data_IF_343853659631
#
_entry.id   IF_343853659631
#
_cell.length_a   1.000
_cell.length_b   1.000
_cell.length_c   1.000
_cell.angle_alpha   90.00
_cell.angle_beta   90.00
_cell.angle_gamma   90.00
#
_symmetry.space_group_name_H-M   'P 1'
#
loop_
_entity.id
_entity.type
_entity.pdbx_description
1 polymer ?
#
# COMPACT_ATOMS: atom_id res chain seq x y z
N UNK A 1 -4.13 -8.01 16.41
CA UNK A 1 -5.32 -6.98 16.96
C UNK A 1 -6.13 -6.88 16.76
N UNK A 2 -6.80 -6.98 15.49
CA UNK A 2 -8.25 -6.79 14.91
C UNK A 2 -9.19 -8.17 15.13
N UNK A 3 -8.58 -9.11 15.64
CA UNK A 3 -9.23 -10.27 16.08
C UNK A 3 -10.56 -9.96 17.32
N UNK A 4 -9.23 -9.49 18.59
CA UNK A 4 -10.07 -9.46 19.94
C UNK A 4 -10.96 -8.36 20.02
N UNK A 5 -10.82 -7.27 19.38
CA UNK A 5 -12.75 -6.57 19.46
C UNK A 5 -13.78 -6.94 18.66
N UNK A 6 -13.42 -7.48 17.76
CA UNK A 6 -14.39 -8.07 17.26
C UNK A 6 -15.51 -9.31 18.15
N UNK A 7 -14.60 -10.19 18.73
CA UNK A 7 -15.04 -11.07 19.22
C UNK A 7 -15.26 -10.92 21.31
N UNK A 8 -15.20 -9.81 21.58
CA UNK A 8 -15.69 -8.85 22.60
C UNK A 8 -16.87 -8.32 21.87
N UNK A 9 -16.82 -7.89 21.12
CA UNK A 9 -18.45 -7.06 20.69
C UNK A 9 -19.57 -8.19 20.28
N UNK A 10 -18.65 -9.37 20.25
CA UNK A 10 -20.18 -9.97 19.47
C UNK A 10 -20.40 -11.48 21.47
N UNK A 11 -19.59 -11.21 21.78
CA UNK A 11 -19.70 -12.23 22.53
C UNK A 11 -20.56 -11.27 24.12
N UNK A 12 -20.18 -9.88 24.29
CA UNK A 12 -20.28 -8.52 25.28
C UNK A 12 -21.30 -7.96 25.59
N UNK A 13 -22.84 -7.93 25.51
CA UNK A 13 -23.65 -6.81 24.91
C UNK A 13 -23.78 -5.59 25.73
N UNK A 14 -22.74 -5.92 26.81
CA UNK A 14 -22.84 -4.62 27.68
C UNK A 14 -21.45 -3.83 27.24
N UNK A 15 -20.62 -4.15 26.32
CA UNK A 15 -19.59 -3.27 25.61
C UNK A 15 -20.31 -2.81 24.51
N UNK A 16 -21.18 -3.02 23.87
CA UNK A 16 -22.09 -2.48 22.63
C UNK A 16 -22.53 -1.46 23.41
N UNK A 17 -23.57 -1.51 24.35
CA UNK A 17 -24.57 -0.55 24.73
C UNK A 17 -23.21 0.71 25.57
N UNK A 18 -22.36 0.79 26.17
CA UNK A 18 -21.43 2.35 26.25
C UNK A 18 -20.70 2.36 24.95
N UNK A 19 -21.50 3.76 24.92
CA UNK A 19 -20.25 4.49 24.06
C UNK A 19 -18.69 4.43 23.99
N UNK A 20 -18.04 4.60 25.21
CA UNK A 20 -16.97 4.91 25.39
C UNK A 20 -16.29 3.34 24.98
N UNK A 21 -16.76 2.36 25.49
CA UNK A 21 -16.40 0.82 25.33
C UNK A 21 -16.52 0.89 23.24
N UNK A 22 -17.16 0.70 23.06
CA UNK A 22 -17.50 0.21 21.66
C UNK A 22 -16.56 1.53 20.96
N UNK A 23 -16.18 2.46 20.58
CA UNK A 23 -15.50 3.53 20.18
C UNK A 23 -13.77 2.86 20.54
N UNK A 24 -13.30 2.51 21.55
CA UNK A 24 -11.95 2.25 22.13
C UNK A 24 -12.06 0.61 21.33
N UNK A 25 -13.11 -0.12 21.08
CA UNK A 25 -12.69 -1.51 20.78
C UNK A 25 -13.05 -1.69 18.75
N UNK A 26 -13.76 -0.66 18.38
CA UNK A 26 -13.85 -0.02 17.20
C UNK A 26 -12.38 0.73 16.47
N UNK A 27 -11.77 1.54 17.43
CA UNK A 27 -10.21 2.34 16.79
C UNK A 27 -9.35 1.08 16.96
N UNK A 28 -9.19 0.34 18.32
CA UNK A 28 -7.93 -0.65 18.05
C UNK A 28 -8.09 -1.97 17.12
N UNK A 29 -10.10 -1.94 16.38
CA UNK A 29 -10.24 -2.92 15.49
C UNK A 29 -9.18 -2.36 14.19
N UNK A 30 -9.55 -0.93 14.28
CA UNK A 30 -9.51 -0.13 12.72
C UNK A 30 -7.73 -0.17 12.52
N UNK A 31 -7.19 0.50 13.84
CA UNK A 31 -5.83 0.00 13.85
C UNK A 31 -5.19 -1.00 13.69
N UNK A 32 -5.24 -2.25 14.24
CA UNK A 32 -5.25 -3.54 13.61
C UNK A 32 -5.65 -3.81 12.31
N UNK A 33 -6.45 -3.68 11.40
CA UNK A 33 -7.34 -3.85 10.38
C UNK A 33 -5.98 -2.53 9.16
N UNK A 34 -5.75 -1.67 9.55
CA UNK A 34 -4.86 -1.08 9.13
C UNK A 34 -3.67 -1.28 8.79
N UNK A 35 -2.57 -1.83 10.07
CA UNK A 35 -1.77 -2.46 10.17
C UNK A 35 -1.49 -3.39 9.41
N UNK A 36 -2.12 -4.33 9.06
CA UNK A 36 -2.37 -5.27 8.64
C UNK A 36 -2.34 -5.32 6.86
N UNK A 37 -3.22 -4.38 6.62
CA UNK A 37 -3.29 -4.12 5.06
C UNK A 37 -1.71 -3.07 4.69
N UNK A 38 -1.41 -2.48 5.45
CA UNK A 38 0.11 -1.50 5.48
C UNK A 38 0.79 -2.91 5.27
N UNK A 39 1.18 -3.63 6.04
CA UNK A 39 2.14 -5.31 5.88
C UNK A 39 1.63 -5.84 4.84
N UNK A 40 0.49 -6.59 4.22
CA UNK A 40 0.42 -7.03 3.07
C UNK A 40 0.64 -6.45 1.91
N UNK A 41 0.27 -5.44 1.65
CA UNK A 41 0.82 -3.79 0.53
C UNK A 41 2.53 -4.31 0.41
N UNK A 42 3.34 -4.05 1.71
CA UNK A 42 4.58 -4.35 1.81
C UNK A 42 5.15 -5.38 0.82
N UNK A 43 4.41 -6.48 1.69
CA UNK A 43 4.86 -7.62 1.67
C UNK A 43 4.64 -7.97 -0.28
N UNK A 44 3.45 -7.69 -0.93
CA UNK A 44 3.36 -7.68 -2.43
C UNK A 44 4.42 -7.36 -3.26
N UNK A 45 4.88 -6.05 -2.64
CA UNK A 45 5.91 -4.78 -3.06
C UNK A 45 7.20 -5.21 -2.91
N UNK A 46 7.87 -6.27 -1.80
CA UNK A 46 8.78 -7.22 -1.67
C UNK A 46 8.83 -7.97 -3.00
N UNK A 47 8.09 -9.01 -2.68
CA UNK A 47 7.72 -9.88 -3.62
C UNK A 47 7.76 -9.70 -5.23
N UNK A 48 7.11 -7.74 -5.55
CA UNK A 48 7.46 -7.47 -7.36
C UNK A 48 8.38 -7.16 -7.10
N UNK A 49 9.29 -6.56 -6.25
CA UNK A 49 10.74 -6.32 -6.44
C UNK A 49 11.71 -7.66 -6.48
N UNK A 50 11.91 -8.66 -5.59
CA UNK A 50 12.39 -9.92 -6.22
C UNK A 50 12.24 -10.69 -7.38
N UNK A 51 10.74 -10.96 -8.02
CA UNK A 51 10.42 -11.21 -9.02
C UNK A 51 11.09 -10.00 -10.14
N UNK A 52 11.76 -10.82 -11.51
CA UNK A 52 12.38 -9.27 -12.42
C UNK A 52 10.76 -8.75 -12.71
N UNK A 53 11.17 -7.35 -12.66
CA UNK A 53 10.80 -6.18 -13.05
C UNK A 53 9.38 -5.93 -14.18
N UNK A 54 9.39 -7.37 -14.87
CA UNK A 54 8.85 -7.97 -15.85
C UNK A 54 7.24 -8.45 -15.34
N UNK A 55 7.33 -9.01 -14.28
CA UNK A 55 6.42 -9.68 -13.61
C UNK A 55 5.44 -8.79 -12.23
N UNK A 56 6.16 -7.70 -11.99
CA UNK A 56 5.65 -6.97 -11.27
C UNK A 56 4.07 -6.55 -11.06
N UNK A 57 3.92 -6.46 -12.65
CA UNK A 57 3.09 -5.75 -12.89
C UNK A 57 1.06 -7.25 -12.90
N UNK A 58 2.25 -7.90 -13.07
CA UNK A 58 1.30 -9.64 -13.16
C UNK A 58 1.08 -10.18 -11.79
N UNK A 59 2.29 -9.65 -10.33
CA UNK A 59 1.71 -10.07 -9.15
C UNK A 59 0.50 -9.41 -8.31
N UNK A 60 1.16 -7.80 -9.28
CA UNK A 60 0.24 -6.79 -8.40
C UNK A 60 -1.20 -6.88 -8.69
N UNK A 61 -1.61 -7.11 -10.36
CA UNK A 61 -2.75 -7.09 -10.78
C UNK A 61 -3.21 -8.02 -10.25
N UNK A 62 -2.93 -10.02 -9.88
CA UNK A 62 -3.16 -10.72 -9.29
C UNK A 62 -3.84 -10.20 -7.88
N UNK A 63 -3.13 -9.56 -7.18
CA UNK A 63 -3.43 -8.99 -5.38
C UNK A 63 -4.42 -7.97 -5.91
N UNK A 64 -4.72 -7.65 -6.61
CA UNK A 64 -6.05 -6.58 -6.91
C UNK A 64 -7.37 -6.88 -7.54
N UNK A 65 -6.95 -8.82 -8.16
CA UNK A 65 -8.43 -9.30 -8.26
C UNK A 65 -8.44 -10.29 -6.99
N UNK A 66 -7.57 -10.49 -6.20
CA UNK A 66 -8.04 -11.49 -5.08
C UNK A 66 -8.72 -10.30 -4.42
N UNK A 67 -8.30 -9.06 -4.11
CA UNK A 67 -9.00 -7.65 -3.48
C UNK A 67 -10.60 -7.52 -3.77
N UNK A 68 -11.05 -7.39 -5.09
CA UNK A 68 -11.92 -7.77 -5.91
C UNK A 68 -13.14 -8.62 -5.53
N UNK A 69 -12.11 -10.16 -5.51
CA UNK A 69 -13.09 -10.81 -5.17
C UNK A 69 -13.37 -10.76 -3.84
N UNK A 70 -12.61 -10.61 -3.06
CA UNK A 70 -13.11 -10.60 -1.54
C UNK A 70 -14.06 -9.23 -0.82
N UNK A 71 -13.78 -8.58 -1.94
CA UNK A 71 -14.68 -7.36 -2.05
C UNK A 71 -16.53 -7.41 -2.52
N UNK A 72 -16.54 -8.52 -3.55
CA UNK A 72 -17.53 -9.09 -4.09
C UNK A 72 -18.57 -10.12 -2.92
N UNK A 73 -17.48 -11.16 -2.24
CA UNK A 73 -17.76 -12.15 -1.45
C UNK A 73 -17.97 -11.37 -0.17
N UNK A 74 -17.57 -10.34 0.24
CA UNK A 74 -18.06 -9.26 1.32
C UNK A 74 -18.75 -8.53 1.41
N UNK A 75 -19.37 -7.86 0.18
CA UNK A 75 -20.50 -7.11 0.06
C UNK A 75 -21.77 -7.93 -0.11
N UNK A 76 -21.33 -9.14 -0.73
CA UNK A 76 -22.83 -10.27 -0.92
C UNK A 76 -23.27 -10.92 0.79
N UNK A 77 -21.73 -11.04 1.45
CA UNK A 77 -22.70 -11.54 2.87
C UNK A 77 -22.63 -10.66 3.68
N UNK A 78 -21.86 -9.37 3.58
CA UNK A 78 -22.70 -8.09 4.21
C UNK A 78 -24.29 -7.49 4.00
N UNK A 79 -24.49 -7.87 2.98
CA UNK A 79 -26.08 -7.92 2.47
C UNK A 79 -27.07 -8.30 3.09
N UNK A 80 -26.52 -9.85 3.02
CA UNK A 80 -27.23 -10.91 3.57
C UNK A 80 -27.04 -10.71 5.00
N UNK A 81 -26.45 -10.64 5.62
CA UNK A 81 -26.22 -10.62 7.40
C UNK A 81 -26.60 -9.57 7.39
N UNK A 82 -26.80 -8.39 7.19
CA UNK A 82 -27.96 -6.54 7.18
C UNK A 82 -29.55 -7.28 7.71
N UNK A 83 -29.64 -8.21 6.74
CA UNK A 83 -31.40 -8.00 6.11
C UNK A 83 -31.57 -9.34 7.38
N UNK A 84 -31.00 -10.41 7.42
CA UNK A 84 -31.17 -11.90 8.12
C UNK A 84 -30.75 -12.14 9.69
N UNK A 85 -29.62 -11.24 9.95
CA UNK A 85 -28.94 -12.30 11.16
C UNK A 85 -28.85 -11.13 11.75
N UNK A 86 -29.16 -11.43 13.25
CA UNK A 86 -28.74 -10.26 14.63
C UNK A 86 -27.35 -9.91 14.28
N UNK A 87 -27.59 -8.49 15.02
CA UNK A 87 -26.06 -7.97 15.83
C UNK A 87 -25.25 -8.61 16.20
N UNK A 88 -25.77 -9.27 16.78
CA UNK A 88 -24.67 -10.27 17.61
C UNK A 88 -24.03 -11.52 16.83
N UNK A 89 -24.36 -11.99 15.84
CA UNK A 89 -24.15 -12.90 15.16
C UNK A 89 -23.59 -12.51 14.03
N UNK A 90 -23.64 -10.41 13.85
CA UNK A 90 -22.69 -10.25 12.81
C UNK A 90 -21.53 -10.23 13.13
N UNK A 91 -21.12 -9.74 14.47
CA UNK A 91 -19.77 -9.43 15.19
C UNK A 91 -19.65 -10.68 15.14
N UNK A 92 -19.72 -11.60 15.53
CA UNK A 92 -19.00 -12.78 15.66
C UNK A 92 -18.59 -13.96 14.64
N UNK A 93 -19.39 -13.13 13.24
CA UNK A 93 -19.14 -13.58 11.90
C UNK A 93 -18.28 -12.84 11.46
N UNK A 94 -18.01 -11.26 11.73
CA UNK A 94 -16.78 -10.75 11.29
C UNK A 94 -15.69 -10.97 11.87
N UNK A 95 -15.31 -11.79 12.97
CA UNK A 95 -14.32 -11.96 13.45
C UNK A 95 -13.83 -13.35 13.12
N UNK A 96 -14.27 -13.80 12.60
CA UNK A 96 -13.95 -15.38 11.54
C UNK A 96 -12.66 -14.73 10.74
N UNK A 97 -13.26 -13.93 10.09
CA UNK A 97 -12.27 -12.94 9.05
C UNK A 97 -10.68 -12.76 9.35
N UNK A 98 -10.69 -11.94 10.49
CA UNK A 98 -9.12 -11.73 11.22
C UNK A 98 -8.84 -12.71 11.74
N UNK A 99 -9.61 -13.71 12.03
CA UNK A 99 -8.79 -15.49 12.50
C UNK A 99 -8.02 -16.10 11.38
N UNK A 100 -9.01 -16.23 10.33
CA UNK A 100 -7.96 -16.62 8.95
C UNK A 100 -6.98 -16.01 8.84
N UNK A 101 -7.23 -14.35 8.95
CA UNK A 101 -5.82 -13.78 8.05
C UNK A 101 -4.82 -13.86 8.85
N UNK A 102 -5.22 -14.23 11.07
CA UNK A 102 -4.03 -14.26 11.73
C UNK A 102 -3.22 -15.67 11.17
N UNK A 103 -4.38 -16.58 11.08
CA UNK A 103 -3.92 -18.48 11.13
C UNK A 103 -2.84 -17.85 9.16
N UNK A 104 -3.64 -17.50 8.45
CA UNK A 104 -2.33 -17.16 7.30
C UNK A 104 -1.04 -16.53 7.81
N UNK A 105 -0.68 -15.81 8.60
CA UNK A 105 0.20 -14.93 8.96
C UNK A 105 0.80 -15.96 9.31
N UNK A 106 0.86 -17.36 10.35
CA UNK A 106 1.61 -17.75 11.23
C UNK A 106 1.84 -19.09 9.82
N UNK A 107 1.59 -19.05 8.64
CA UNK A 107 1.88 -20.21 7.76
C UNK A 107 2.95 -19.86 6.59
N UNK A 108 3.53 -17.90 7.07
CA UNK A 108 4.36 -17.55 5.74
C UNK A 108 5.79 -17.59 6.59
N UNK A 109 6.07 -18.02 5.69
CA UNK A 109 8.01 -18.41 6.30
C UNK A 109 8.60 -17.70 5.91
N UNK A 110 8.77 -16.64 7.09
CA UNK A 110 9.93 -15.73 6.69
C UNK A 110 11.65 -16.27 6.29
N UNK A 111 12.15 -16.27 5.57
CA UNK A 111 13.47 -16.36 4.39
C UNK A 111 14.22 -15.42 5.47
N UNK A 112 15.00 -15.65 6.70
CA UNK A 112 15.93 -15.01 6.93
C UNK A 112 17.25 -14.47 5.92
N UNK A 113 17.26 -13.01 5.07
CA UNK A 113 17.67 -12.70 4.75
C UNK A 113 18.49 -11.78 5.32
N UNK A 114 18.74 -11.58 6.91
CA UNK A 114 19.12 -11.00 7.75
C UNK A 114 20.98 -11.54 7.93
N UNK A 115 20.67 -12.90 7.09
CA UNK A 115 22.28 -13.83 7.82
C UNK A 115 23.61 -13.20 6.62
N UNK A 116 22.94 -13.31 5.02
CA UNK A 116 23.71 -12.73 3.71
C UNK A 116 24.32 -11.20 4.09
N UNK A 117 23.37 -9.89 4.88
CA UNK A 117 23.65 -8.92 4.50
C UNK A 117 24.84 -8.34 5.64
N UNK A 118 24.75 -9.58 6.81
CA UNK A 118 25.77 -9.27 7.84
C UNK A 118 26.95 -9.98 7.35
N UNK A 119 26.91 -10.71 7.08
CA UNK A 119 28.15 -11.42 6.49
C UNK A 119 28.77 -10.60 4.97
N UNK A 120 28.53 -9.68 4.33
CA UNK A 120 28.90 -8.62 3.58
C UNK A 120 29.56 -7.64 4.28
N UNK A 121 28.74 -6.98 5.00
CA UNK A 121 29.20 -5.78 6.06
C UNK A 121 30.70 -6.16 6.79
N UNK A 122 30.56 -7.70 6.88
CA UNK A 122 31.84 -8.33 7.99
C UNK A 122 33.16 -7.96 6.96
N UNK A 123 32.64 -8.83 5.26
CA UNK A 123 34.00 -8.96 4.33
C UNK A 123 34.67 -7.73 3.88
N UNK A 124 33.62 -6.30 3.88
CA UNK A 124 34.28 -5.37 2.96
C UNK A 124 34.95 -4.01 4.43
N UNK A 125 34.68 -4.34 5.25
CA UNK A 125 35.55 -3.59 6.24
C UNK A 125 36.62 -3.74 6.49
N UNK A 126 37.25 -4.92 6.40
CA UNK A 126 38.82 -5.48 6.50
C UNK A 126 39.74 -4.95 5.24
N UNK A 127 39.05 -4.34 4.56
CA UNK A 127 40.29 -4.41 3.22
C UNK A 127 40.61 -2.31 2.71
N UNK A 128 40.59 -1.77 4.06
CA UNK A 128 40.53 -0.29 3.71
C UNK A 128 41.10 0.11 5.18
N UNK A 129 42.23 -0.31 5.46
CA UNK A 129 43.29 0.31 6.80
C UNK A 129 44.45 -0.33 6.44
N UNK A 130 45.14 -0.15 5.44
CA UNK A 130 46.96 -0.26 5.28
C UNK A 130 47.23 0.42 4.39
N UNK A 131 47.47 1.81 4.21
CA UNK A 131 48.58 2.34 3.37
C UNK A 131 48.09 4.02 3.91
N UNK A 132 50.07 4.85 3.98
CA UNK A 132 50.14 5.84 4.39
C UNK A 132 51.04 6.20 5.62
N UNK A 133 51.86 5.66 6.03
CA UNK A 133 52.49 6.72 6.08
C UNK A 133 54.49 6.01 6.18
N UNK A 134 54.87 6.39 5.34
CA UNK A 134 56.86 6.48 4.71
C UNK A 134 57.36 7.12 6.13
N UNK A 135 58.03 7.58 6.85
CA UNK A 135 59.20 7.72 7.28
C UNK A 135 60.61 7.09 7.07
N UNK A 136 61.30 7.26 6.37
CA UNK A 136 62.77 6.79 6.35
C UNK A 136 63.43 6.74 7.99
N UNK A 137 64.10 6.32 8.33
CA UNK A 137 65.63 6.47 8.95
C UNK A 137 65.98 5.07 8.52
N UNK A 138 67.45 5.36 8.09
CA UNK A 138 68.51 4.16 7.78
C UNK A 138 69.47 3.52 8.96
N UNK A 139 69.90 2.98 8.83
CA UNK A 139 71.42 1.73 9.74
C UNK A 139 71.25 0.76 9.42
N UNK A 140 72.51 0.84 8.76
CA UNK A 140 73.40 -0.02 8.13
C UNK A 140 73.68 -1.14 9.13
N UNK A 141 74.13 -2.39 8.25
CA UNK A 141 74.39 -3.46 9.49
C UNK A 141 74.77 -5.03 8.60
N UNK A 142 75.21 -5.13 7.40
CA UNK A 142 76.34 -6.28 7.39
C UNK A 142 75.76 -7.91 7.05
N UNK A 143 76.47 -8.59 6.66
CA UNK A 143 77.17 -9.89 6.36
C UNK A 143 75.94 -11.16 5.98
N UNK A 144 76.33 -10.71 4.48
CA UNK A 144 76.68 -12.34 3.88
C UNK A 144 76.63 -13.58 4.59
N UNK A 145 75.99 -14.44 3.98
CA UNK A 145 76.24 -15.68 3.01
C UNK A 145 75.69 -16.82 2.56
N UNK A 146 75.74 -17.43 1.16
CA UNK A 146 75.28 -17.85 0.15
C UNK A 146 75.17 -19.41 1.20
N UNK A 147 74.30 -20.33 0.07
CA UNK A 147 74.67 -21.51 -0.80
C UNK A 147 73.29 -22.38 -0.87
N UNK A 148 72.45 -22.32 -2.10
CA UNK A 148 73.07 -23.22 -3.27
C UNK A 148 72.37 -24.47 -2.95
N UNK A 149 71.13 -25.49 -3.91
CA UNK A 149 71.68 -26.10 -4.34
C UNK A 149 69.69 -27.05 -5.18
N UNK A 150 70.00 -27.39 -6.48
CA UNK A 150 68.67 -27.55 -7.08
C UNK A 150 67.90 -29.02 -7.10
N UNK A 151 67.37 -29.10 -7.39
CA UNK A 151 66.50 -29.75 -8.37
C UNK A 151 65.84 -31.44 -7.77
N UNK A 152 64.18 -31.45 -8.48
CA UNK A 152 63.18 -32.43 -8.94
C UNK A 152 63.34 -34.14 -7.77
N UNK A 153 61.36 -33.92 -7.61
CA UNK A 153 61.04 -35.06 -8.51
C UNK A 153 59.38 -35.47 -8.02
N UNK A 154 58.75 -35.59 -8.63
CA UNK A 154 57.42 -36.14 -8.73
C UNK A 154 57.37 -37.40 -7.58
N UNK A 155 55.88 -37.75 -6.99
CA UNK A 155 54.80 -38.32 -7.56
C UNK A 155 53.93 -38.77 -6.18
N UNK A 156 52.77 -38.42 -5.92
CA UNK A 156 51.58 -39.22 -5.51
C UNK A 156 51.37 -39.87 -4.36
N UNK A 157 50.46 -39.55 -3.51
CA UNK A 157 49.38 -40.38 -2.87
C UNK A 157 49.93 -40.99 -1.39
N UNK A 158 49.18 -40.96 -0.47
CA UNK A 158 48.28 -42.00 0.17
C UNK A 158 48.12 -40.94 1.56
N UNK A 159 46.57 -41.23 1.91
CA UNK A 159 45.62 -40.55 3.00
C UNK A 159 46.35 -40.91 4.48
N UNK A 160 46.44 -40.06 5.30
CA UNK A 160 45.96 -40.73 6.70
C UNK A 160 45.02 -39.68 7.15
N UNK A 161 44.77 -40.01 8.55
CA UNK A 161 43.55 -39.07 9.32
C UNK A 161 44.05 -38.40 10.23
N UNK A 162 44.33 -37.47 10.90
CA UNK A 162 44.40 -37.06 11.87
C UNK A 162 43.70 -36.34 12.62
N UNK A 163 43.11 -36.70 13.34
CA UNK A 163 41.60 -36.19 14.90
C UNK A 163 43.16 -35.04 15.65
N UNK A 164 42.32 -33.82 15.73
CA UNK A 164 43.42 -33.07 16.84
C UNK A 164 41.93 -32.43 17.38
N UNK A 165 42.09 -33.10 18.77
CA UNK A 165 42.00 -32.50 20.32
C UNK A 165 40.79 -30.98 20.04
N UNK A 166 39.68 -31.37 20.09
CA UNK A 166 38.61 -30.39 21.27
C UNK A 166 39.84 -29.62 22.23
N UNK A 167 39.88 -28.54 22.51
CA UNK A 167 40.56 -27.94 24.29
C UNK A 167 39.55 -26.59 23.86
N UNK A 168 38.37 -26.45 25.13
CA UNK A 168 38.27 -24.81 25.22
C UNK A 168 38.85 -23.54 25.05
N UNK A 169 39.58 -23.03 24.20
CA UNK A 169 40.32 -21.28 24.62
C UNK A 169 38.89 -20.70 24.99
N UNK A 170 38.92 -20.54 26.04
CA UNK A 170 38.34 -19.14 26.94
C UNK A 170 37.35 -18.22 26.21
N UNK A 171 36.38 -18.08 26.50
CA UNK A 171 35.49 -17.07 25.75
C UNK A 171 36.24 -16.24 26.59
N UNK A 172 36.35 -14.92 25.57
CA UNK A 172 36.14 -13.19 25.99
C UNK A 172 34.55 -12.99 25.30
N UNK A 173 33.65 -12.36 26.68
CA UNK A 173 32.55 -11.96 26.18
C UNK A 173 32.63 -10.54 25.50
N UNK A 174 31.59 -10.28 24.41
CA UNK A 174 31.52 -9.41 24.11
C UNK A 174 31.12 -8.44 24.69
N UNK A 175 31.76 -7.89 25.65
CA UNK A 175 30.97 -6.80 26.93
C UNK A 175 29.67 -6.16 25.88
N UNK A 176 28.44 -6.25 27.20
CA UNK A 176 27.51 -5.18 27.65
C UNK A 176 26.86 -4.95 26.47
N UNK A 177 25.87 -5.67 26.81
CA UNK A 177 24.45 -5.30 26.23
C UNK A 177 23.93 -3.56 26.25
N UNK A 178 24.41 -2.96 24.77
CA UNK A 178 23.39 -2.05 24.43
C UNK A 178 21.60 -2.65 24.77
N UNK A 179 20.86 -1.92 25.32
CA UNK A 179 19.89 -2.11 25.72
C UNK A 179 18.99 -1.79 24.32
N UNK A 180 18.03 -3.00 24.73
CA UNK A 180 17.06 -3.58 23.28
C UNK A 180 16.38 -2.16 22.48
N UNK A 181 16.02 -1.27 23.60
CA UNK A 181 15.90 -0.07 23.40
C UNK A 181 16.54 0.90 22.58
N UNK A 182 17.49 1.04 22.72
CA UNK A 182 18.74 1.30 22.33
C UNK A 182 19.15 1.48 21.01
N UNK A 183 19.38 -0.28 20.38
CA UNK A 183 18.93 -1.04 19.22
C UNK A 183 18.13 -0.47 18.60
N UNK A 184 16.76 -0.43 18.95
CA UNK A 184 15.33 -0.60 17.79
C UNK A 184 15.64 1.20 18.10
N UNK A 185 16.15 1.99 18.93
CA UNK A 185 15.90 3.42 18.59
C UNK A 185 17.23 3.74 17.64
N UNK A 186 18.26 3.04 17.19
CA UNK A 186 19.40 3.39 16.28
C UNK A 186 18.38 3.21 15.22
N UNK A 187 18.11 1.99 15.14
CA UNK A 187 17.13 1.42 13.91
C UNK A 187 16.37 1.96 12.84
N UNK A 188 15.55 2.42 14.72
CA UNK A 188 14.26 3.59 14.22
C UNK A 188 14.74 5.07 13.42
N UNK A 189 16.02 5.48 13.83
CA UNK A 189 16.59 6.27 13.57
C UNK A 189 16.83 6.19 11.89
N UNK A 190 18.03 5.16 12.10
CA UNK A 190 18.24 4.97 10.43
C UNK A 190 17.53 4.66 9.62
N UNK A 191 16.20 4.04 9.76
CA UNK A 191 14.93 4.34 9.05
C UNK A 191 14.75 5.05 8.71
N UNK A 192 14.36 5.99 9.29
CA UNK A 192 13.54 7.35 9.53
C UNK A 192 14.86 8.39 8.77
N UNK A 193 15.99 8.26 8.90
CA UNK A 193 16.79 9.21 8.05
C UNK A 193 16.79 8.83 6.48
N UNK A 194 16.73 6.96 6.19
CA UNK A 194 16.68 6.83 4.98
C UNK A 194 15.52 7.06 4.23
N UNK A 195 14.48 7.18 4.78
CA UNK A 195 12.85 7.43 4.42
C UNK A 195 13.35 8.91 4.21
N UNK A 196 13.38 9.93 4.70
CA UNK A 196 13.78 11.26 4.59
C UNK A 196 14.34 11.72 3.53
N UNK A 197 15.67 10.71 2.99
CA UNK A 197 16.54 10.56 2.06
C UNK A 197 15.60 10.12 0.85
N UNK A 198 14.81 9.61 1.25
CA UNK A 198 14.44 8.54 -0.52
C UNK A 198 13.38 9.68 -0.62
N UNK A 199 12.31 10.17 0.26
CA UNK A 199 11.54 11.13 -0.03
C UNK A 199 11.84 12.71 -0.34
N UNK A 200 13.08 12.59 -0.15
CA UNK A 200 13.50 13.89 -1.08
C UNK A 200 13.68 13.74 -1.81
N UNK A 201 13.97 13.23 -3.19
CA UNK A 201 14.02 12.40 -4.26
C UNK A 201 12.79 12.77 -5.27
N UNK A 202 13.00 13.69 -6.34
CA UNK A 202 12.45 14.39 -6.87
C UNK A 202 11.11 13.15 -7.88
N UNK A 203 12.16 11.95 -7.67
CA UNK A 203 12.01 11.25 -8.88
C UNK A 203 10.70 10.42 -7.92
N UNK A 204 10.86 10.27 -6.87
CA UNK A 204 9.59 9.84 -5.66
C UNK A 204 8.35 10.97 -5.32
N UNK A 205 8.92 12.41 -5.17
CA UNK A 205 8.04 13.35 -4.18
C UNK A 205 7.14 14.15 -5.42
N UNK A 206 7.29 14.14 -6.68
CA UNK A 206 6.63 14.70 -7.40
C UNK A 206 5.50 13.69 -7.78
N UNK A 207 5.68 12.48 -7.83
CA UNK A 207 4.53 11.33 -7.84
C UNK A 207 3.74 11.30 -6.94
N UNK A 208 4.30 11.26 -5.80
CA UNK A 208 3.82 11.58 -4.40
C UNK A 208 2.88 13.00 -4.18
N UNK A 209 3.26 13.90 -5.03
CA UNK A 209 2.58 15.40 -4.42
C UNK A 209 1.28 15.44 -5.67
N UNK A 210 1.87 15.43 -6.82
CA UNK A 210 0.54 15.01 -7.57
C UNK A 210 -0.50 14.11 -7.61
N UNK A 211 -0.36 12.62 -6.75
CA UNK A 211 -1.49 12.21 -6.33
C UNK A 211 -2.49 13.13 -4.85
N UNK A 212 -1.88 13.57 -3.87
CA UNK A 212 -1.94 14.08 -2.89
C UNK A 212 -2.52 15.49 -3.61
N UNK A 213 -2.04 16.03 -4.11
CA UNK A 213 -3.21 17.27 -4.78
C UNK A 213 -4.02 16.56 -5.75
N UNK A 214 -4.28 15.72 -6.42
CA UNK A 214 -5.32 14.85 -7.22
C UNK A 214 -6.58 14.74 -6.00
N UNK A 215 -6.02 14.16 -4.73
CA UNK A 215 -7.53 13.95 -3.60
C UNK A 215 -7.80 15.69 -2.90
N UNK A 216 -6.98 16.65 -3.15
CA UNK A 216 -7.70 17.98 -2.77
C UNK A 216 -8.30 18.83 -3.39
N UNK A 217 -7.90 18.66 -4.73
CA UNK A 217 -8.33 19.57 -5.68
C UNK A 217 -9.72 19.04 -6.06
N UNK A 218 -10.08 17.46 -6.07
CA UNK A 218 -10.91 17.28 -6.50
C UNK A 218 -12.20 16.77 -5.21
N UNK A 219 -13.11 17.69 -4.87
CA UNK A 219 -14.05 17.53 -3.47
C UNK A 219 -14.47 16.23 -3.52
N UNK A 220 -14.81 15.92 -2.65
CA UNK A 220 -15.09 14.40 -2.30
C UNK A 220 -16.76 14.49 -1.72
N UNK A 221 -17.84 14.74 -2.47
CA UNK A 221 -19.18 14.66 -2.45
C UNK A 221 -20.02 13.27 -2.23
N UNK A 222 -18.80 12.17 -2.06
CA UNK A 222 -19.40 10.65 -1.87
C UNK A 222 -20.64 10.42 -0.53
N UNK A 223 -20.21 11.47 0.15
CA UNK A 223 -20.88 11.41 1.44
C UNK A 223 -22.37 12.26 1.03
N UNK A 224 -22.81 13.26 0.55
CA UNK A 224 -24.06 14.13 0.00
C UNK A 224 -24.91 13.44 -1.07
N UNK A 225 -24.11 12.86 -1.82
CA UNK A 225 -24.60 11.80 -3.14
C UNK A 225 -25.61 10.55 -2.14
N UNK A 226 -24.50 9.65 -1.59
CA UNK A 226 -25.38 8.66 -0.38
C UNK A 226 -26.23 9.69 -0.12
N UNK A 227 -26.37 10.08 0.87
CA UNK A 227 -27.27 11.41 1.47
C UNK A 227 -28.83 11.39 0.24
N UNK A 228 -28.56 11.71 -0.91
CA UNK A 228 -29.29 11.91 -2.05
C UNK A 228 -29.50 10.13 -2.55
N UNK A 229 -29.52 9.68 -2.80
CA UNK A 229 -29.56 8.50 -2.87
C UNK A 229 -30.49 7.70 -2.05
N UNK A 230 -30.42 7.76 -0.28
CA UNK A 230 -31.03 7.13 0.63
C UNK A 230 -32.31 7.60 1.06
N UNK A 231 -31.96 9.47 1.13
CA UNK A 231 -33.17 10.00 1.73
C UNK A 231 -34.23 10.35 0.09
N UNK A 232 -33.55 10.79 -1.03
CA UNK A 232 -34.32 11.79 -1.82
C UNK A 232 -34.95 10.50 -2.63
N UNK A 233 -34.06 8.98 -3.15
CA UNK A 233 -34.35 7.98 -4.12
C UNK A 233 -35.00 7.20 -3.70
N UNK A 234 -34.81 7.15 -2.18
CA UNK A 234 -35.23 5.91 -1.26
C UNK A 234 -34.79 4.50 -1.57
N UNK A 235 -33.19 4.63 -2.14
CA UNK A 235 -32.45 3.44 -2.41
C UNK A 235 -32.86 2.58 -1.14
N UNK A 236 -32.86 1.27 -1.12
CA UNK A 236 -33.15 0.46 0.33
C UNK A 236 -31.04 -0.09 -0.01
N UNK A 237 -31.30 -0.40 1.66
CA UNK A 237 -29.54 -0.20 1.50
C UNK A 237 -29.08 -1.68 0.86
N UNK A 238 -30.12 -2.79 0.87
CA UNK A 238 -29.62 -4.30 0.02
C UNK A 238 -28.96 -3.48 -1.71
N UNK A 239 -29.98 -3.04 -2.03
CA UNK A 239 -29.70 -2.30 -3.35
C UNK A 239 -28.44 -1.70 -3.60
N UNK A 240 -28.02 -1.03 -2.60
CA UNK A 240 -26.87 -0.37 -2.90
C UNK A 240 -25.32 -1.68 -1.63
N UNK A 241 -25.88 -2.21 -1.41
CA UNK A 241 -24.71 -3.19 -1.38
C UNK A 241 -24.24 -4.06 -2.96
N UNK A 242 -25.83 -4.51 -3.01
CA UNK A 242 -25.72 -4.85 -4.75
C UNK A 242 -24.87 -4.05 -5.71
N UNK A 243 -24.84 -2.69 -5.64
CA UNK A 243 -24.04 -1.73 -6.56
C UNK A 243 -22.86 -1.66 -5.90
N UNK A 244 -22.11 -2.12 -4.66
CA UNK A 244 -20.97 -2.33 -4.18
C UNK A 244 -20.11 -3.33 -5.18
N UNK A 245 -21.18 -4.27 -5.29
CA UNK A 245 -20.62 -6.00 -5.96
C UNK A 245 -20.23 -5.18 -7.34
N UNK A 246 -21.41 -4.31 -7.90
CA UNK A 246 -21.06 -3.91 -9.37
C UNK A 246 -19.89 -3.45 -9.38
N UNK A 247 -19.45 -2.38 -8.67
CA UNK A 247 -18.36 -1.66 -8.14
C UNK A 247 -17.16 -2.58 -8.41
N UNK A 248 -17.25 -3.38 -7.55
CA UNK A 248 -16.14 -4.93 -7.53
C UNK A 248 -15.73 -5.17 -8.62
N UNK A 249 -17.15 -6.10 -9.64
CA UNK A 249 -16.88 -6.69 -10.83
C UNK A 249 -16.34 -5.77 -11.74
N UNK A 250 -16.32 -4.27 -11.65
CA UNK A 250 -16.07 -3.18 -12.58
C UNK A 250 -14.01 -3.18 -12.15
N UNK A 251 -14.30 -3.36 -11.27
CA UNK A 251 -12.34 -3.26 -10.34
C UNK A 251 -12.19 -4.89 -11.57
N UNK A 252 -12.72 -5.78 -11.30
CA UNK A 252 -11.48 -6.90 -11.86
C UNK A 252 -12.00 -7.21 -13.16
N UNK A 253 -12.62 -6.32 -13.53
CA UNK A 253 -12.52 -6.34 -15.32
C UNK A 253 -12.09 -5.17 -15.75
N UNK A 254 -11.71 -4.04 -15.16
CA UNK A 254 -10.53 -2.84 -15.41
C UNK A 254 -8.91 -3.60 -14.75
N UNK A 255 -9.07 -4.66 -14.04
CA UNK A 255 -7.47 -4.67 -13.73
C UNK A 255 -7.08 -5.69 -14.55
N UNK A 256 -7.99 -6.97 -15.34
CA UNK A 256 -7.64 -7.39 -16.06
C UNK A 256 -7.40 -6.90 -17.68
N UNK A 257 -8.62 -5.86 -17.89
CA UNK A 257 -8.01 -4.86 -19.06
C UNK A 257 -6.66 -3.98 -19.01
N UNK A 258 -6.13 -3.86 -17.64
CA UNK A 258 -5.13 -2.79 -17.06
C UNK A 258 -3.65 -3.96 -17.66
N UNK A 259 -3.83 -5.33 -17.41
CA UNK A 259 -3.18 -6.43 -17.69
C UNK A 259 -2.60 -6.19 -19.08
N UNK A 260 -3.67 -6.44 -19.84
CA UNK A 260 -3.71 -6.47 -20.89
C UNK A 260 -3.36 -5.32 -21.78
N UNK A 261 -3.75 -4.36 -21.71
CA UNK A 261 -3.99 -3.34 -22.71
C UNK A 261 -2.37 -2.18 -21.88
N UNK A 262 -3.47 -1.78 -20.79
CA UNK A 262 -2.93 -0.27 -19.91
C UNK A 262 -1.48 -0.39 -19.44
N UNK A 263 -0.80 -1.69 -18.82
CA UNK A 263 0.48 -2.01 -18.31
C UNK A 263 1.78 -1.56 -19.57
N UNK A 264 1.44 -1.50 -21.20
CA UNK A 264 2.23 -1.20 -21.97
C UNK A 264 2.06 0.11 -21.87
N UNK A 265 1.61 0.77 -21.19
CA UNK A 265 1.28 2.60 -22.00
C UNK A 265 2.25 3.28 -20.83
N UNK A 266 2.40 4.34 -21.15
CA UNK A 266 2.90 5.59 -20.45
C UNK A 266 1.73 5.84 -19.27
N UNK A 267 2.47 5.48 -17.92
CA UNK A 267 2.27 6.49 -16.71
C UNK A 267 0.79 7.54 -16.79
N UNK A 268 1.20 8.80 -17.65
CA UNK A 268 0.73 9.84 -18.00
C UNK A 268 -0.78 9.61 -18.39
N UNK A 269 -0.61 8.74 -19.41
CA UNK A 269 -1.40 8.20 -20.63
C UNK A 269 -2.78 7.73 -19.39
N UNK A 270 -2.32 6.46 -18.96
CA UNK A 270 -3.21 6.09 -17.98
C UNK A 270 -3.72 7.06 -16.93
N UNK A 271 -3.08 7.86 -16.69
CA UNK A 271 -4.14 8.91 -15.43
C UNK A 271 -4.89 9.92 -16.04
N UNK A 272 -4.52 10.43 -17.23
CA UNK A 272 -5.35 10.90 -18.11
C UNK A 272 -6.41 10.46 -18.50
N UNK A 273 -6.83 8.91 -19.25
CA UNK A 273 -7.65 8.46 -19.37
C UNK A 273 -8.49 7.76 -18.24
N UNK A 274 -7.96 7.88 -17.04
CA UNK A 274 -8.50 7.49 -15.35
C UNK A 274 -9.48 8.88 -15.11
N UNK A 275 -9.13 10.49 -15.41
CA UNK A 275 -9.53 11.38 -15.12
C UNK A 275 -10.24 11.67 -16.22
N UNK A 276 -10.06 11.86 -17.61
CA UNK A 276 -11.23 11.77 -18.46
C UNK A 276 -12.60 10.28 -18.14
N UNK A 277 -12.50 9.10 -17.77
CA UNK A 277 -13.12 8.20 -17.29
C UNK A 277 -13.93 8.78 -16.74
N UNK A 278 -13.19 9.36 -15.01
CA UNK A 278 -14.17 9.88 -14.07
C UNK A 278 -15.35 11.42 -14.39
N UNK A 279 -14.54 12.54 -15.40
CA UNK A 279 -15.17 13.17 -15.72
C UNK A 279 -16.23 12.88 -16.77
N UNK A 280 -16.56 11.78 -17.20
CA UNK A 280 -17.64 11.39 -17.57
C UNK A 280 -18.25 10.33 -17.20
N UNK A 281 -17.92 10.21 -16.10
CA UNK A 281 -18.89 9.12 -14.99
C UNK A 281 -19.64 10.27 -14.39
N UNK A 282 -18.74 11.40 -13.92
CA UNK A 282 -19.54 12.80 -13.34
C UNK A 282 -20.94 13.33 -14.26
N UNK A 283 -20.89 13.13 -15.27
CA UNK A 283 -21.63 13.61 -15.99
C UNK A 283 -23.04 12.56 -15.93
N UNK A 284 -22.79 11.32 -15.43
CA UNK A 284 -24.01 10.56 -15.45
C UNK A 284 -24.55 10.92 -14.16
N UNK A 285 -23.94 11.26 -12.67
CA UNK A 285 -24.19 11.49 -11.86
C UNK A 285 -25.10 13.54 -12.07
N UNK A 286 -24.78 13.76 -12.69
CA UNK A 286 -25.29 15.60 -13.20
C UNK A 286 -26.65 14.76 -13.76
N UNK A 287 -26.67 13.87 -14.54
CA UNK A 287 -28.01 13.43 -15.31
C UNK A 287 -29.30 12.73 -14.06
N UNK A 288 -28.23 12.55 -13.24
CA UNK A 288 -29.35 11.80 -11.50
C UNK A 288 -29.78 12.90 -11.40
N UNK A 289 -28.46 14.02 -11.09
CA UNK A 289 -29.35 14.97 -10.28
C UNK A 289 -30.28 15.88 -11.08
N UNK A 290 -30.21 15.82 -12.12
CA UNK A 290 -31.00 16.73 -12.61
C UNK A 290 -32.79 16.22 -13.34
N UNK A 291 -32.60 15.03 -12.43
CA UNK A 291 -34.15 14.00 -13.05
C UNK A 291 -34.22 14.10 -13.95
N UNK A 292 -33.41 14.44 -15.52
CA UNK A 292 -33.33 14.22 -17.03
C UNK A 292 -33.20 12.61 -17.44
N UNK A 293 -32.54 12.02 -16.15
CA UNK A 293 -33.01 10.70 -16.69
C UNK A 293 -34.29 10.08 -16.14
N UNK A 294 -35.32 9.82 -15.45
CA UNK A 294 -36.84 10.06 -15.50
C UNK A 294 -37.51 10.83 -17.12
N UNK A 295 -37.41 11.70 -17.56
CA UNK A 295 -37.42 12.23 -18.81
C UNK A 295 -37.73 11.18 -19.89
N UNK A 296 -35.91 10.33 -20.04
CA UNK A 296 -35.73 9.62 -21.13
C UNK A 296 -35.91 8.31 -20.75
N UNK A 297 -37.08 7.69 -19.66
CA UNK A 297 -37.63 6.84 -18.92
C UNK A 297 -36.29 5.90 -18.75
N UNK A 298 -35.17 6.15 -18.10
CA UNK A 298 -34.21 5.39 -17.27
C UNK A 298 -34.85 5.34 -16.01
N UNK A 299 -34.39 3.91 -15.24
CA UNK A 299 -34.62 3.72 -13.84
C UNK A 299 -33.37 4.27 -13.28
N UNK A 300 -33.87 5.02 -12.07
CA UNK A 300 -32.85 5.86 -11.13
C UNK A 300 -31.79 4.31 -10.16
N UNK A 301 -32.31 3.63 -10.11
CA UNK A 301 -31.08 2.08 -10.22
C UNK A 301 -30.01 2.09 -11.01
N UNK A 302 -30.48 1.93 -12.44
CA UNK A 302 -29.37 1.80 -13.59
C UNK A 302 -28.38 2.91 -13.68
N UNK A 303 -29.26 4.28 -13.01
CA UNK A 303 -28.29 5.53 -13.17
C UNK A 303 -27.16 5.27 -12.23
N UNK A 304 -27.62 5.38 -10.86
CA UNK A 304 -26.87 5.05 -9.68
C UNK A 304 -25.50 3.97 -10.14
N UNK A 305 -26.37 2.51 -10.68
CA UNK A 305 -25.22 1.97 -11.08
C UNK A 305 -24.19 2.19 -11.69
N UNK A 306 -24.45 2.61 -12.85
CA UNK A 306 -23.18 3.05 -14.03
C UNK A 306 -22.81 4.29 -13.61
N UNK A 307 -22.91 5.30 -12.57
CA UNK A 307 -22.07 6.35 -12.55
C UNK A 307 -21.37 6.03 -11.18
N UNK A 308 -22.12 6.19 -9.85
CA UNK A 308 -21.49 5.72 -8.51
C UNK A 308 -20.06 4.66 -8.37
N UNK A 309 -21.09 3.36 -8.80
CA UNK A 309 -20.12 1.92 -8.90
C UNK A 309 -19.04 2.14 -9.78
N UNK A 310 -19.11 2.52 -10.73
CA UNK A 310 -18.10 2.59 -11.89
C UNK A 310 -17.03 3.64 -11.47
N UNK A 311 -17.57 4.77 -10.76
CA UNK A 311 -16.43 5.88 -10.53
C UNK A 311 -15.32 5.46 -9.52
N UNK A 312 -15.98 4.76 -8.62
CA UNK A 312 -15.32 3.84 -7.26
C UNK A 312 -14.31 2.73 -7.72
N UNK A 313 -14.68 1.89 -8.96
CA UNK A 313 -13.66 1.57 -9.42
C UNK A 313 -12.54 1.83 -10.18
N UNK A 314 -12.74 3.19 -11.03
CA UNK A 314 -11.63 3.62 -11.84
C UNK A 314 -10.79 4.28 -10.68
N UNK A 315 -11.47 4.88 -9.79
CA UNK A 315 -10.22 5.72 -8.57
C UNK A 315 -9.78 4.55 -7.87
N UNK A 316 -10.45 3.39 -7.72
CA UNK A 316 -9.25 2.59 -6.99
C UNK A 316 -7.93 1.73 -8.68
N UNK A 317 -8.48 1.71 -9.78
CA UNK A 317 -7.66 1.11 -10.44
C UNK A 317 -6.32 2.13 -10.60
N UNK A 318 -6.86 3.47 -10.37
CA UNK A 318 -6.13 4.64 -10.39
C UNK A 318 -4.79 4.45 -9.63
N UNK A 319 -4.76 3.77 -8.46
CA UNK A 319 -4.09 3.51 -7.65
C UNK A 319 -3.23 2.53 -7.74
N UNK A 320 -3.15 1.76 -8.30
CA UNK A 320 -2.70 0.11 -8.83
C UNK A 320 -1.42 0.91 -9.56
N UNK A 321 -1.00 1.65 -10.62
CA UNK A 321 0.24 2.06 -11.27
C UNK A 321 1.47 2.47 -10.54
N UNK A 322 0.20 3.42 -9.50
CA UNK A 322 1.22 4.16 -8.62
C UNK A 322 1.87 3.34 -7.55
N UNK A 323 1.38 2.02 -7.18
CA UNK A 323 1.94 1.01 -6.22
C UNK A 323 2.86 0.38 -6.93
N UNK A 324 2.32 0.00 -8.16
CA UNK A 324 3.73 -0.65 -8.82
C UNK A 324 5.45 0.34 -9.14
N UNK A 325 5.00 1.84 -9.37
CA UNK A 325 5.97 2.63 -9.43
C UNK A 325 6.50 2.90 -8.07
N UNK A 326 6.02 3.11 -7.24
CA UNK A 326 6.40 3.06 -5.49
C UNK A 326 7.59 1.81 -5.48
N UNK A 327 6.90 0.41 -5.52
CA UNK A 327 7.98 -0.93 -5.67
C UNK A 327 9.44 -0.73 -6.32
N UNK A 328 8.72 0.06 -7.72
CA UNK A 328 9.72 0.21 -8.64
C UNK A 328 11.34 0.84 -8.01
N UNK A 329 10.83 2.17 -7.34
CA UNK A 329 11.26 3.24 -6.98
C UNK A 329 11.98 3.29 -5.61
N UNK A 330 11.66 2.15 -4.50
CA UNK A 330 12.04 2.15 -3.36
C UNK A 330 13.23 1.50 -3.22
N UNK A 331 14.21 2.37 -2.57
CA UNK A 331 15.42 1.96 -2.53
C UNK A 331 15.45 0.53 -1.25
N UNK A 332 16.73 -0.67 -1.38
CA UNK A 332 16.66 -1.92 -0.87
C UNK A 332 16.76 -1.67 0.77
N UNK A 333 15.47 -2.47 1.65
CA UNK A 333 15.55 -2.02 2.97
C UNK A 333 14.76 -1.36 3.81
N UNK A 334 14.20 -0.08 3.12
CA UNK A 334 12.93 0.65 3.22
C UNK A 334 11.53 0.65 2.48
N UNK A 335 11.47 -0.17 1.78
CA UNK A 335 10.46 -1.13 0.77
C UNK A 335 8.71 -0.76 1.75
N UNK A 336 9.07 -1.27 2.79
CA UNK A 336 7.84 -1.11 3.35
C UNK A 336 7.44 0.28 4.17
N UNK A 337 8.07 0.96 4.81
CA UNK A 337 8.29 2.27 5.27
C UNK A 337 8.02 3.16 4.31
N UNK A 338 8.54 2.96 2.54
CA UNK A 338 8.11 4.54 1.93
C UNK A 338 6.75 3.66 1.43
N UNK A 339 6.64 2.27 1.26
CA UNK A 339 5.15 2.36 0.76
C UNK A 339 3.81 2.48 2.17
N UNK A 340 3.73 2.29 3.52
CA UNK A 340 3.21 3.11 4.23
C UNK A 340 3.39 4.66 4.64
N UNK A 341 4.16 5.00 3.98
CA UNK A 341 4.33 6.57 4.37
C UNK A 341 3.48 7.34 2.57
N UNK A 342 3.30 6.49 1.51
CA UNK A 342 2.79 6.63 0.61
C UNK A 342 1.32 6.48 0.96
N UNK A 343 1.38 5.40 1.38
CA UNK A 343 -0.50 5.17 1.80
C UNK A 343 -1.25 6.20 3.04
N UNK A 344 0.15 6.37 3.71
CA UNK A 344 -0.19 7.18 5.12
C UNK A 344 -0.92 8.56 4.20
N UNK A 345 -0.02 9.43 3.12
CA UNK A 345 -0.23 10.35 2.29
C UNK A 345 -1.41 10.52 1.67
N UNK A 346 -1.93 9.48 1.08
CA UNK A 346 -2.99 9.00 0.05
C UNK A 346 -4.58 9.02 1.60
N UNK A 347 -4.43 8.35 2.14
CA UNK A 347 -5.27 8.54 2.94
C UNK A 347 -5.59 9.99 3.80
N UNK A 348 -4.40 10.80 4.38
CA UNK A 348 -4.26 12.19 4.44
C UNK A 348 -5.28 13.05 3.43
N UNK A 349 -4.39 12.86 2.09
CA UNK A 349 -5.46 13.50 0.95
C UNK A 349 -6.94 12.79 0.91
N UNK A 350 -7.33 12.12 1.05
CA UNK A 350 -8.64 11.62 1.15
C UNK A 350 -9.70 12.66 2.05
N UNK A 351 -8.86 12.22 3.32
CA UNK A 351 -9.47 12.91 4.72
C UNK A 351 -9.40 14.55 4.11
N UNK A 352 -8.64 14.95 3.82
CA UNK A 352 -8.59 16.80 3.54
C UNK A 352 -9.53 16.78 2.23
N UNK A 353 -9.54 15.90 1.34
CA UNK A 353 -10.61 15.88 -0.08
C UNK A 353 -12.11 16.07 0.69
N UNK A 354 -12.31 15.20 1.54
CA UNK A 354 -13.46 14.83 2.55
C UNK A 354 -14.06 16.08 3.34
N UNK A 355 -13.14 16.98 3.75
CA UNK A 355 -13.14 18.28 4.03
C UNK A 355 -13.50 19.33 3.43
N UNK A 356 -12.97 19.38 2.28
CA UNK A 356 -13.10 20.43 1.01
C UNK A 356 -14.45 20.18 0.31
N UNK A 357 -14.77 18.99 0.46
CA UNK A 357 -16.01 18.37 -0.13
C UNK A 357 -17.02 18.71 1.08
N UNK A 358 -17.14 18.50 2.32
CA UNK A 358 -17.92 19.06 3.61
C UNK A 358 -18.04 20.64 3.28
N UNK A 359 -16.85 21.32 3.07
CA UNK A 359 -16.79 22.43 2.88
C UNK A 359 -17.52 23.23 1.98
N UNK A 360 -17.58 22.83 0.62
CA UNK A 360 -18.27 23.09 -0.35
C UNK A 360 -20.14 22.59 -0.45
N UNK A 361 -19.90 21.80 0.31
CA UNK A 361 -21.49 21.52 0.44
C UNK A 361 -22.13 22.15 1.23
N UNK A 362 -21.26 22.90 2.85
CA UNK A 362 -21.83 23.91 3.19
C UNK A 362 -21.54 24.71 2.72
N UNK A 363 -20.56 25.74 1.55
CA UNK A 363 -21.24 26.73 1.41
C UNK A 363 -22.36 26.99 0.49
N UNK A 364 -22.23 25.86 0.11
CA UNK A 364 -23.88 25.52 -1.19
C UNK A 364 -24.87 25.58 -0.10
N UNK A 365 -24.94 25.54 1.18
CA UNK A 365 -25.99 24.94 1.83
C UNK A 365 -26.90 24.27 1.32
N UNK A 366 -26.20 22.80 1.65
CA UNK A 366 -26.78 21.43 1.04
C UNK A 366 -26.83 21.04 2.65
N UNK A 367 -28.26 20.31 2.42
CA UNK A 367 -28.39 19.96 4.05
C UNK A 367 -29.57 18.79 3.25
N UNK A 368 -29.88 17.91 4.45
CA UNK A 368 -30.55 16.27 4.94
C UNK A 368 -31.96 17.10 4.73
N UNK A 369 -32.75 17.13 3.18
CA UNK A 369 -33.72 17.42 2.94
C UNK A 369 -34.24 18.41 1.63
N UNK A 370 -32.32 19.08 1.77
CA UNK A 370 -32.59 19.82 0.13
C UNK A 370 -31.44 19.89 -0.43
N UNK A 371 -31.59 19.69 -1.45
CA UNK A 371 -30.58 19.21 -2.31
C UNK A 371 -30.31 20.29 -3.62
N UNK A 372 -31.46 21.32 -3.99
CA UNK A 372 -31.49 22.08 -5.01
C UNK A 372 -30.11 22.40 -6.10
N UNK A 373 -29.02 23.21 -4.59
CA UNK A 373 -27.93 23.27 -5.15
C UNK A 373 -26.84 22.31 -5.15
N UNK A 374 -27.16 20.58 -5.38
CA UNK A 374 -26.12 19.82 -5.31
C UNK A 374 -26.17 19.64 -6.93
N UNK A 375 -26.85 20.02 -7.70
CA UNK A 375 -26.31 19.86 -9.31
C UNK A 375 -25.21 21.24 -9.51
N UNK A 376 -24.84 22.07 -8.63
CA UNK A 376 -24.00 23.00 -9.03
C UNK A 376 -22.76 22.68 -8.26
N UNK A 377 -22.72 21.72 -7.09
CA UNK A 377 -21.18 21.10 -6.43
C UNK A 377 -21.18 19.98 -7.42
N UNK A 378 -21.80 18.98 -8.11
CA UNK A 378 -21.50 18.10 -8.87
C UNK A 378 -20.61 18.72 -10.11
N UNK A 379 -21.33 20.28 -10.71
CA UNK A 379 -20.81 20.74 -11.87
C UNK A 379 -18.82 21.22 -10.80
N UNK A 380 -19.00 21.92 -10.25
CA UNK A 380 -17.88 22.44 -9.22
C UNK A 380 -17.06 21.15 -9.45
N UNK A 381 -17.25 19.96 -8.69
CA UNK A 381 -16.62 18.73 -8.90
C UNK A 381 -16.13 18.14 -10.38
N UNK A 382 -16.87 18.19 -11.80
CA UNK A 382 -16.54 17.80 -12.69
C UNK A 382 -15.39 18.81 -12.98
N UNK A 383 -15.46 19.94 -12.95
CA UNK A 383 -14.43 21.00 -13.36
C UNK A 383 -12.90 20.53 -12.84
N UNK A 384 -13.06 20.73 -11.42
CA UNK A 384 -12.42 20.18 -10.89
C UNK A 384 -11.22 18.96 -11.08
N UNK A 385 -12.20 17.99 -11.70
CA UNK A 385 -11.66 16.68 -11.60
C UNK A 385 -11.00 16.89 -13.61
N UNK A 386 -10.84 18.31 -13.67
CA UNK A 386 -9.17 18.48 -14.85
C UNK A 386 -8.37 19.23 -14.60
N UNK A 387 -8.80 19.47 -13.27
CA UNK A 387 -7.19 19.92 -12.51
C UNK A 387 -5.89 19.26 -12.07
N UNK A 388 -6.21 17.83 -11.58
CA UNK A 388 -5.25 16.70 -12.19
C UNK A 388 -4.51 16.54 -13.07
N UNK A 389 -5.64 16.85 -14.42
CA UNK A 389 -4.72 16.56 -15.39
C UNK A 389 -3.93 17.70 -15.87
N UNK A 390 -4.17 19.11 -15.90
CA UNK A 390 -3.42 19.71 -16.24
C UNK A 390 -1.97 19.85 -15.11
N UNK A 391 -1.81 19.31 -14.12
CA UNK A 391 -0.80 18.64 -13.18
C UNK A 391 -0.38 17.80 -13.58
N UNK A 392 -0.23 17.14 -14.42
CA UNK A 392 0.51 15.99 -15.13
C UNK A 392 1.62 15.89 -15.50
N UNK A 393 2.21 17.48 -15.58
CA UNK A 393 3.44 17.81 -15.86
C UNK A 393 4.43 17.33 -14.86
N UNK A 394 4.08 16.82 -13.65
CA UNK A 394 4.58 16.68 -12.08
C UNK A 394 5.07 15.57 -12.75
N UNK A 395 4.22 14.51 -13.11
CA UNK A 395 5.02 13.26 -13.51
C UNK A 395 6.06 12.70 -14.25
N UNK A 396 7.03 12.39 -14.18
CA UNK A 396 8.29 12.10 -15.19
C UNK A 396 7.62 11.74 -16.27
N UNK A 397 8.34 12.22 -17.27
CA UNK A 397 7.54 11.47 -18.78
C UNK A 397 7.87 9.74 -19.21
N UNK A 398 9.10 9.47 -18.08
CA UNK A 398 9.74 8.09 -18.81
C UNK A 398 8.79 6.80 -17.76
N UNK A 399 7.87 7.81 -16.70
CA UNK A 399 7.67 6.79 -15.53
C UNK A 399 6.66 5.44 -16.69
N UNK A 400 6.55 4.06 -17.14
CA UNK A 400 5.97 2.79 -17.85
C UNK A 400 5.71 2.03 -16.35
N UNK A 401 3.98 1.46 -16.71
CA UNK A 401 4.04 0.45 -15.99
C UNK A 401 4.74 -0.68 -15.82
N UNK A 402 5.82 -0.93 -16.99
CA UNK A 402 6.61 -1.71 -16.73
C UNK A 402 8.01 -1.31 -17.39
N UNK A 403 9.29 -1.57 -15.75
CA UNK A 403 10.41 -1.00 -15.65
C UNK A 403 11.18 -1.27 -17.06
N UNK A 404 11.70 -0.54 -17.77
CA UNK A 404 12.61 0.12 -19.04
C UNK A 404 13.86 -0.86 -18.45
#
# INVERSE_FOLDING_TARGET
MSLVPWLILGVNATSRSSMWHLIILLTVQNLGSAMADVVVDAMVAEAVRCEKALFAGDLQSISWLAMAFGGICGSLLGGYALTNLEIDIIFLLFSVLPAIQLFSCGLVEENSVDSEVFSKFSNSSDSHLLNGKTNNLNEDGSLEKKSNVTVRRRKKNQKKSKKTQFMPRKGKSPGKGKSLAIQWFQSLKDATYSLCRAFKQPIILRPMAWFFLAHITVPNLSTVMFYYQTEFLKLEASFLGTARVIGWLGLMIGTFTYNQYLKKMKLRRILMLAHVGLAFLNLFDIVLVSRTNVAFGVSDKTMVLCGSALSDAINQLKFMPFLILSGQLCPPGIEGTLFALFMSINNFGSTVGSFVGAGLASILNISSGSFDNLLLGIAIQLFCTFIPIMLLFLIPKEATGIAS
#
